data_IF_870494941161
#
_entry.id   IF_870494941161
#
_cell.length_a   1.000
_cell.length_b   1.000
_cell.length_c   1.000
_cell.angle_alpha   90.00
_cell.angle_beta   90.00
_cell.angle_gamma   90.00
#
_symmetry.space_group_name_H-M   'P 1'
#
loop_
_entity.id
_entity.type
_entity.pdbx_description
1 polymer ?
#
# COMPACT_ATOMS: atom_id res chain seq x y z
N UNK A 1 -16.15 23.50 6.41
CA UNK A 1 -15.04 23.86 5.32
C UNK A 1 -14.12 22.92 5.17
N UNK A 2 -14.19 22.06 4.22
CA UNK A 2 -13.02 20.87 3.72
C UNK A 2 -12.29 21.39 3.08
N UNK A 3 -11.02 21.42 4.11
CA UNK A 3 -9.70 22.49 4.08
C UNK A 3 -9.06 21.50 2.28
N UNK A 4 -9.31 21.92 1.74
CA UNK A 4 -8.43 21.17 0.28
C UNK A 4 -7.11 21.18 0.67
N UNK A 5 -6.97 19.62 1.05
CA UNK A 5 -5.65 19.24 1.57
C UNK A 5 -4.70 18.93 0.11
N UNK A 6 -3.56 19.58 -0.14
CA UNK A 6 -2.53 19.51 -1.30
C UNK A 6 -2.10 17.90 -1.07
N UNK A 7 -1.67 17.90 -3.08
CA UNK A 7 -1.36 16.25 -3.06
C UNK A 7 0.04 16.53 -3.77
N UNK A 8 0.96 15.90 -3.69
CA UNK A 8 1.74 15.68 -4.85
C UNK A 8 2.20 14.70 -4.77
N UNK A 9 2.45 13.99 -6.24
CA UNK A 9 2.55 12.13 -6.89
C UNK A 9 4.15 12.64 -7.84
N UNK A 10 4.41 11.15 -7.92
CA UNK A 10 5.99 10.76 -8.17
C UNK A 10 5.96 9.97 -8.67
N UNK A 11 6.00 9.77 -10.18
CA UNK A 11 6.07 8.70 -10.68
C UNK A 11 6.94 8.85 -11.52
N UNK A 12 7.53 7.32 -12.23
CA UNK A 12 8.82 7.18 -13.03
C UNK A 12 8.74 5.55 -12.88
N UNK A 13 10.00 4.97 -13.39
CA UNK A 13 10.13 3.55 -13.45
C UNK A 13 10.68 2.93 -12.32
N UNK A 14 10.60 1.56 -12.26
CA UNK A 14 11.01 0.76 -11.35
C UNK A 14 12.79 0.79 -11.02
N UNK A 15 13.37 1.48 -9.52
CA UNK A 15 14.63 1.69 -9.44
C UNK A 15 14.67 3.27 -9.61
N UNK A 16 14.26 4.06 -9.59
CA UNK A 16 14.50 5.36 -10.20
C UNK A 16 14.66 6.16 -8.46
N UNK A 17 14.40 5.55 -7.85
CA UNK A 17 14.76 6.18 -6.51
C UNK A 17 13.61 7.31 -6.03
N UNK A 18 12.20 6.38 -6.48
CA UNK A 18 10.99 7.33 -6.32
C UNK A 18 11.26 7.23 -4.91
N UNK A 19 10.29 6.04 -4.44
CA UNK A 19 10.63 5.76 -2.69
C UNK A 19 11.38 6.52 -1.82
N UNK A 20 12.90 6.28 -2.56
CA UNK A 20 13.51 7.57 -0.98
C UNK A 20 12.96 9.08 -1.22
N UNK A 21 13.39 9.49 -2.88
CA UNK A 21 12.16 11.06 -2.71
C UNK A 21 10.97 11.16 -2.09
N UNK A 22 9.98 10.10 -2.29
CA UNK A 22 8.68 10.46 -1.27
C UNK A 22 8.84 10.40 0.13
N UNK A 23 10.41 9.97 0.85
CA UNK A 23 10.29 9.57 2.01
C UNK A 23 10.81 10.94 2.76
N UNK A 24 11.91 11.20 2.21
CA UNK A 24 12.64 12.70 2.73
C UNK A 24 11.82 13.66 1.88
N UNK A 25 10.76 13.70 1.14
CA UNK A 25 9.69 14.76 0.83
C UNK A 25 8.61 14.84 2.50
N UNK A 26 8.40 13.65 2.53
CA UNK A 26 7.12 13.34 4.01
C UNK A 26 7.24 13.79 5.16
N UNK A 27 9.00 13.65 5.09
CA UNK A 27 9.68 14.07 6.32
C UNK A 27 9.37 15.47 6.07
N UNK A 28 10.32 15.85 5.39
CA UNK A 28 10.61 17.66 5.69
C UNK A 28 9.47 18.45 5.71
N UNK A 29 8.31 17.81 4.88
CA UNK A 29 7.14 18.80 4.85
C UNK A 29 6.02 18.28 6.11
N UNK A 30 6.44 17.21 6.50
CA UNK A 30 5.76 16.83 7.90
C UNK A 30 4.25 16.16 7.41
N UNK A 31 4.29 15.83 5.72
CA UNK A 31 2.98 15.27 5.04
C UNK A 31 2.64 13.56 5.38
N UNK A 32 1.71 13.28 4.85
CA UNK A 32 1.51 11.59 5.05
C UNK A 32 1.97 11.12 3.60
N UNK A 33 2.38 9.81 3.90
CA UNK A 33 3.04 8.93 2.43
C UNK A 33 2.12 8.56 2.46
N UNK A 34 1.95 7.58 0.85
CA UNK A 34 1.27 6.77 0.29
C UNK A 34 2.33 6.08 -0.44
N UNK A 35 2.67 4.77 -0.39
CA UNK A 35 3.03 4.06 -1.24
C UNK A 35 2.29 2.87 -2.21
N UNK A 36 1.51 3.24 -3.45
CA UNK A 36 0.82 2.83 -4.38
C UNK A 36 1.41 1.51 -4.55
N UNK A 37 2.15 1.05 -4.45
CA UNK A 37 3.00 -0.37 -4.55
C UNK A 37 2.42 -0.86 -3.26
N UNK A 38 2.89 -0.24 -2.38
CA UNK A 38 2.37 -1.24 -1.30
C UNK A 38 0.83 -1.49 -0.85
N UNK A 39 -0.10 -0.81 -1.32
CA UNK A 39 -1.11 -0.71 -1.33
C UNK A 39 -1.63 -2.37 -2.00
N UNK A 40 -1.22 -2.42 -3.34
CA UNK A 40 -1.70 -3.82 -3.31
C UNK A 40 -1.13 -5.15 -3.09
N UNK A 41 0.10 -5.12 -2.51
CA UNK A 41 0.28 -5.77 -1.58
C UNK A 41 -0.10 -6.29 -0.30
N UNK A 42 -0.43 -4.98 0.46
CA UNK A 42 -1.01 -4.90 1.79
C UNK A 42 -3.05 -5.64 1.53
N UNK A 43 -3.15 -5.69 0.53
CA UNK A 43 -4.49 -6.32 -0.15
C UNK A 43 -4.41 -7.42 -0.60
N UNK A 44 -2.96 -7.68 -1.06
CA UNK A 44 -2.55 -9.13 -1.68
C UNK A 44 -2.81 -10.26 0.08
N UNK A 45 -2.15 -9.01 0.82
CA UNK A 45 -1.97 -10.12 1.89
C UNK A 45 -3.34 -10.12 3.34
N UNK A 46 -3.76 -8.88 3.10
CA UNK A 46 -5.50 -9.00 3.71
C UNK A 46 -6.25 -10.61 3.23
N UNK A 47 -5.93 -9.90 1.74
CA UNK A 47 -7.00 -11.61 0.96
C UNK A 47 -6.29 -12.96 1.74
N UNK A 48 -4.80 -13.25 1.57
CA UNK A 48 -3.99 -14.38 2.58
C UNK A 48 -4.59 -14.80 3.53
N UNK A 49 -4.56 -13.27 4.59
CA UNK A 49 -5.18 -13.71 5.82
C UNK A 49 -6.45 -14.06 6.42
N UNK A 50 -7.34 -13.63 5.49
CA UNK A 50 -8.75 -14.06 5.53
C UNK A 50 -8.93 -14.79 4.69
N UNK A 51 -8.28 -15.86 3.93
CA UNK A 51 -8.34 -17.06 2.85
C UNK A 51 -9.69 -16.79 2.20
N UNK A 52 -9.76 -14.79 1.80
CA UNK A 52 -10.07 -14.46 0.44
C UNK A 52 -10.07 -15.16 -0.84
N UNK A 53 -10.71 -15.45 -1.84
CA UNK A 53 -9.99 -15.96 -3.39
C UNK A 53 -9.48 -14.97 -3.94
N UNK A 54 -8.44 -15.01 -3.97
CA UNK A 54 -7.31 -13.94 -5.10
C UNK A 54 -7.30 -14.23 -6.16
N UNK A 55 -8.46 -15.02 -7.29
CA UNK A 55 -8.96 -14.91 -7.79
C UNK A 55 -10.16 -14.67 -8.43
N UNK A 56 -10.78 -14.39 -7.58
CA UNK A 56 -12.04 -13.51 -7.30
C UNK A 56 -12.37 -12.22 -7.14
N UNK A 57 -12.36 -11.27 -8.34
CA UNK A 57 -12.70 -9.97 -8.04
C UNK A 57 -14.08 -9.95 -7.27
N UNK A 58 -14.84 -10.17 -7.37
CA UNK A 58 -16.19 -10.01 -6.12
C UNK A 58 -15.51 -10.29 -4.83
N UNK A 59 -14.80 -11.24 -4.60
CA UNK A 59 -14.19 -11.45 -3.37
C UNK A 59 -13.51 -10.17 -2.76
N UNK A 60 -12.86 -9.67 -3.81
CA UNK A 60 -11.51 -8.68 -3.24
C UNK A 60 -12.22 -7.53 -3.37
N UNK A 61 -13.24 -7.00 -3.70
CA UNK A 61 -13.92 -5.72 -3.99
C UNK A 61 -14.05 -5.28 -2.77
N UNK A 62 -14.99 -6.10 -1.69
CA UNK A 62 -15.58 -5.72 -0.83
C UNK A 62 -14.39 -5.11 0.32
N UNK A 63 -13.61 -6.40 0.52
CA UNK A 63 -12.13 -6.14 1.16
C UNK A 63 -11.06 -5.20 1.00
N UNK A 64 -10.92 -4.67 -0.71
CA UNK A 64 -10.74 -3.76 -1.00
C UNK A 64 -11.01 -2.31 -0.44
N UNK A 65 -12.48 -2.12 -0.50
CA UNK A 65 -13.18 -0.68 0.06
C UNK A 65 -12.88 -0.43 1.40
N UNK A 66 -12.78 -2.25 2.25
CA UNK A 66 -12.45 -1.81 3.95
C UNK A 66 -10.77 -1.81 4.30
N UNK A 67 -10.15 -1.72 3.80
CA UNK A 67 -8.50 -1.91 4.01
C UNK A 67 -8.51 -1.08 4.86
N UNK A 68 -8.64 -1.66 6.09
CA UNK A 68 -7.63 -0.75 7.54
C UNK A 68 -5.72 -0.63 7.42
N UNK A 69 -6.13 0.44 6.24
CA UNK A 69 -4.08 0.56 6.48
C UNK A 69 -3.77 2.02 6.80
N UNK A 70 -2.96 1.60 7.71
CA UNK A 70 -1.81 2.89 8.54
C UNK A 70 -0.53 2.80 7.32
N UNK A 71 -0.14 3.96 6.58
CA UNK A 71 1.67 3.95 5.92
C UNK A 71 1.76 4.92 7.45
N UNK A 72 2.84 4.91 8.12
CA UNK A 72 3.37 5.70 9.28
C UNK A 72 4.74 5.86 8.99
N UNK A 73 5.27 7.29 8.60
CA UNK A 73 6.71 7.32 7.81
C UNK A 73 7.23 8.07 9.74
N UNK A 74 8.16 6.97 10.36
CA UNK A 74 8.78 7.21 11.59
C UNK A 74 10.93 7.23 11.41
N UNK A 75 11.54 8.05 11.70
CA UNK A 75 13.18 8.32 11.45
C UNK A 75 13.68 7.57 9.94
N UNK A 76 12.96 8.27 9.04
CA UNK A 76 13.30 7.29 7.59
C UNK A 76 12.52 6.12 6.96
N UNK A 77 12.34 5.34 8.28
CA UNK A 77 11.58 4.08 7.80
C UNK A 77 10.22 4.48 7.73
N UNK A 78 9.89 3.45 6.78
CA UNK A 78 8.19 3.30 6.29
C UNK A 78 7.38 2.20 6.57
N UNK A 79 6.95 2.38 7.94
CA UNK A 79 5.61 1.78 8.68
C UNK A 79 4.71 1.01 7.99
N UNK A 80 4.09 -0.19 7.91
CA UNK A 80 2.70 -0.17 7.39
C UNK A 80 2.16 -1.54 8.08
N UNK A 81 0.97 -0.67 8.51
CA UNK A 81 -0.09 -1.16 9.94
C UNK A 81 -1.29 -1.93 8.88
N UNK A 82 -1.48 -2.58 8.86
CA UNK A 82 -2.68 -3.47 8.34
C UNK A 82 -3.62 -4.00 9.53
N UNK A 83 -4.85 -3.72 10.19
CA UNK A 83 -5.34 -4.04 11.00
C UNK A 83 -4.93 -3.66 12.58
N UNK A 84 -4.26 -3.15 12.87
CA UNK A 84 -3.06 -2.54 13.87
C UNK A 84 -1.95 -3.42 14.06
N UNK A 85 -1.52 -4.31 13.50
CA UNK A 85 -0.26 -5.04 13.06
C UNK A 85 0.67 -4.33 11.81
N UNK A 86 2.24 -4.44 12.54
CA UNK A 86 3.19 -4.09 11.30
C UNK A 86 3.50 -4.76 10.55
N UNK A 87 3.17 -4.71 9.34
CA UNK A 87 2.80 -5.81 8.48
C UNK A 87 4.37 -5.67 6.98
N UNK A 88 4.88 -4.47 7.42
CA UNK A 88 6.10 -3.97 6.66
C UNK A 88 7.05 -5.21 5.94
N UNK A 89 7.18 -6.00 6.72
CA UNK A 89 8.56 -7.14 6.57
C UNK A 89 7.47 -7.87 5.56
N UNK A 90 6.31 -8.11 5.82
CA UNK A 90 5.60 -9.50 5.15
C UNK A 90 5.35 -9.03 3.88
N UNK A 91 4.73 -7.68 3.44
CA UNK A 91 4.38 -7.29 2.38
C UNK A 91 5.57 -6.78 1.49
N UNK A 92 6.28 -7.32 1.39
CA UNK A 92 7.81 -7.31 0.59
C UNK A 92 8.61 -9.09 0.46
N UNK A 93 7.72 -9.86 1.13
CA UNK A 93 8.19 -11.20 0.78
C UNK A 93 7.58 -11.61 -0.56
N UNK A 94 8.03 -12.74 -1.31
CA UNK A 94 7.82 -12.99 -2.70
C UNK A 94 5.97 -13.41 -2.67
N UNK A 95 5.62 -14.15 -1.98
CA UNK A 95 4.34 -14.98 -1.84
C UNK A 95 3.62 -13.53 -2.35
N UNK A 96 3.41 -12.72 -1.24
CA UNK A 96 2.41 -11.41 -1.28
C UNK A 96 3.28 -10.73 -2.35
N UNK A 97 4.27 -10.32 -3.33
CA UNK A 97 4.34 -10.10 -4.22
C UNK A 97 3.63 -10.41 -5.63
N UNK A 98 3.69 -11.61 -5.48
CA UNK A 98 3.28 -12.79 -6.76
C UNK A 98 1.54 -13.09 -6.33
N UNK A 99 0.90 -12.55 -5.38
CA UNK A 99 -0.27 -12.52 -5.11
C UNK A 99 -0.63 -10.91 -5.43
N UNK A 100 0.27 -10.28 -5.29
CA UNK A 100 -0.60 -8.38 -5.43
C UNK A 100 -0.27 -8.35 -6.70
N UNK A 101 0.64 -9.15 -7.97
CA UNK A 101 0.50 -8.94 -9.04
C UNK A 101 -0.56 -9.75 -9.93
N UNK A 102 -1.34 -10.84 -9.27
CA UNK A 102 -2.40 -11.10 -9.75
C UNK A 102 -3.82 -10.33 -9.34
N UNK A 103 -4.11 -9.83 -7.81
CA UNK A 103 -4.92 -8.82 -7.33
C UNK A 103 -5.14 -7.97 -8.41
N UNK A 104 -3.82 -7.21 -8.37
CA UNK A 104 -3.65 -5.87 -9.43
C UNK A 104 -4.20 -5.82 -10.86
N UNK A 105 -4.57 -7.37 -11.69
CA UNK A 105 -5.27 -7.50 -12.82
C UNK A 105 -6.54 -7.05 -12.70
N UNK A 106 -7.29 -7.21 -11.79
CA UNK A 106 -8.81 -6.89 -11.60
C UNK A 106 -9.19 -5.24 -11.41
N UNK A 107 -9.92 -5.05 -12.76
CA UNK A 107 -9.92 -3.47 -12.77
C UNK A 107 -10.76 -2.63 -11.50
N UNK A 108 -11.72 -3.66 -10.84
CA UNK A 108 -12.52 -2.94 -9.67
C UNK A 108 -11.87 -3.31 -8.43
N UNK A 109 -10.97 -3.96 -7.81
CA UNK A 109 -10.06 -4.44 -6.97
C UNK A 109 -9.31 -3.41 -6.26
#
# INVERSE_FOLDING_TARGET
MTATVPVITIDGPGGAGKGTLCKAMAETLGWHLLDSGAIYRVLALAALHHHVDVESEEALVPLAAHLDVRFVSTNGSLEVVLEGEDVSAEIRTQDVANTASKVALFPRA
#
